data_IF_921793975924
#
_entry.id   IF_921793975924
#
_cell.length_a   1.000
_cell.length_b   1.000
_cell.length_c   1.000
_cell.angle_alpha   90.00
_cell.angle_beta   90.00
_cell.angle_gamma   90.00
#
_symmetry.space_group_name_H-M   'P 1'
#
loop_
_entity.id
_entity.type
_entity.pdbx_description
1 polymer ?
#
# COMPACT_ATOMS: atom_id res chain seq x y z
N UNK A 1 24.89 69.70 -72.86
CA UNK A 1 25.03 69.34 -71.07
C UNK A 1 23.51 68.92 -71.19
N UNK A 2 23.02 67.47 -71.12
CA UNK A 2 21.61 67.05 -71.13
C UNK A 2 22.27 65.45 -70.31
N UNK A 3 23.12 64.95 -69.26
CA UNK A 3 22.88 63.84 -69.06
C UNK A 3 23.04 63.95 -67.15
N UNK A 4 21.83 63.19 -66.88
CA UNK A 4 21.74 62.91 -65.18
C UNK A 4 20.12 63.40 -64.33
N UNK A 5 19.09 62.64 -65.39
CA UNK A 5 18.02 62.22 -64.38
C UNK A 5 17.24 61.37 -65.43
N UNK A 6 17.46 60.34 -64.82
CA UNK A 6 16.38 58.97 -65.16
C UNK A 6 16.91 57.98 -64.26
N UNK A 7 17.12 57.98 -63.33
CA UNK A 7 17.41 56.62 -62.18
C UNK A 7 16.42 56.72 -61.09
N UNK A 8 15.34 57.39 -61.35
CA UNK A 8 13.93 57.30 -59.94
C UNK A 8 13.30 55.92 -60.34
N UNK A 9 13.49 55.00 -59.88
CA UNK A 9 12.88 54.13 -59.08
C UNK A 9 11.92 53.30 -60.17
N UNK A 10 12.06 52.41 -61.10
CA UNK A 10 10.77 51.87 -61.45
C UNK A 10 10.39 50.91 -60.30
N UNK A 11 9.43 51.55 -59.28
CA UNK A 11 8.99 50.67 -58.49
C UNK A 11 8.21 49.19 -58.89
N UNK A 12 9.18 48.42 -58.04
CA UNK A 12 8.83 47.13 -59.25
C UNK A 12 7.73 46.49 -58.39
N UNK A 13 6.67 47.06 -59.07
CA UNK A 13 5.04 46.33 -58.82
C UNK A 13 4.81 44.57 -58.71
N UNK A 14 6.08 43.94 -59.82
CA UNK A 14 6.10 42.76 -59.75
C UNK A 14 6.53 42.28 -58.54
N UNK A 15 7.63 42.91 -58.09
CA UNK A 15 8.13 41.70 -56.50
C UNK A 15 7.21 42.50 -54.93
N UNK A 16 6.39 43.43 -55.31
CA UNK A 16 5.39 43.69 -54.09
C UNK A 16 3.94 42.86 -54.69
N UNK A 17 3.93 42.60 -55.88
CA UNK A 17 2.70 41.18 -56.11
C UNK A 17 3.25 39.90 -55.72
N UNK A 18 4.52 39.59 -55.83
CA UNK A 18 4.55 38.55 -55.51
C UNK A 18 4.88 38.01 -54.29
N UNK A 19 5.83 39.38 -53.57
CA UNK A 19 5.51 39.02 -52.27
C UNK A 19 3.80 39.52 -51.00
N UNK A 20 3.17 39.69 -51.72
CA UNK A 20 1.75 39.80 -51.35
C UNK A 20 1.17 38.21 -51.07
N UNK A 21 1.30 37.77 -52.82
CA UNK A 21 1.06 36.69 -53.29
C UNK A 21 1.66 35.23 -52.54
N UNK A 22 2.78 35.79 -52.29
CA UNK A 22 3.64 34.59 -50.82
C UNK A 22 3.07 34.77 -49.51
N UNK A 23 2.45 35.87 -48.90
CA UNK A 23 2.34 36.09 -47.51
C UNK A 23 0.54 36.03 -47.99
N UNK A 24 -0.10 36.22 -48.53
CA UNK A 24 -1.57 35.47 -48.84
C UNK A 24 -1.38 33.78 -48.90
N UNK A 25 -0.37 33.02 -49.77
CA UNK A 25 -0.04 31.48 -49.35
C UNK A 25 0.59 31.22 -48.49
N UNK A 26 1.28 32.10 -47.52
CA UNK A 26 1.45 31.33 -46.15
C UNK A 26 0.38 31.57 -45.08
N UNK A 27 -0.34 32.95 -45.36
CA UNK A 27 -1.70 32.78 -44.16
C UNK A 27 -2.74 31.92 -44.97
N UNK A 28 -2.85 31.69 -45.77
CA UNK A 28 -4.02 30.18 -46.55
C UNK A 28 -3.59 28.78 -45.99
N UNK A 29 -1.96 28.79 -46.00
CA UNK A 29 -1.40 27.42 -45.45
C UNK A 29 -1.83 27.50 -43.40
N UNK A 30 -1.47 28.44 -43.93
CA UNK A 30 -1.06 29.05 -42.08
C UNK A 30 -2.89 28.33 -41.39
N UNK A 31 -4.35 28.86 -42.05
CA UNK A 31 -5.22 28.93 -41.97
C UNK A 31 -5.43 27.30 -41.82
N UNK A 32 -5.09 26.96 -43.12
CA UNK A 32 -4.99 25.32 -43.24
C UNK A 32 -4.63 24.21 -42.32
N UNK A 33 -3.43 24.32 -41.66
CA UNK A 33 -2.57 24.32 -40.69
C UNK A 33 -4.00 24.10 -39.14
N UNK A 34 -4.42 25.02 -39.00
CA UNK A 34 -4.86 25.54 -37.80
C UNK A 34 -6.26 25.03 -38.04
N UNK A 35 -6.98 24.41 -39.18
CA UNK A 35 -7.97 24.22 -39.02
C UNK A 35 -7.55 22.25 -39.35
N UNK A 36 -6.70 21.71 -39.67
CA UNK A 36 -6.44 20.19 -39.61
C UNK A 36 -6.08 20.16 -38.35
N UNK A 37 -5.95 20.96 -37.19
CA UNK A 37 -5.13 21.14 -35.72
C UNK A 37 -6.32 21.35 -35.03
N UNK A 38 -7.75 21.83 -35.66
CA UNK A 38 -8.84 22.14 -34.12
C UNK A 38 -9.63 20.71 -35.18
N UNK A 39 -9.65 20.27 -36.09
CA UNK A 39 -10.24 19.21 -36.59
C UNK A 39 -9.84 17.92 -35.90
N UNK A 40 -7.83 17.84 -36.03
CA UNK A 40 -7.23 16.61 -35.60
C UNK A 40 -7.20 16.40 -34.18
N UNK A 41 -7.47 17.60 -33.38
CA UNK A 41 -7.90 17.86 -31.79
C UNK A 41 -9.55 17.63 -31.47
N UNK A 42 -10.59 17.73 -32.30
CA UNK A 42 -11.60 17.99 -32.22
C UNK A 42 -12.15 16.18 -32.16
N UNK A 43 -11.53 15.53 -33.08
CA UNK A 43 -11.83 14.16 -33.49
C UNK A 43 -10.90 13.32 -32.28
N UNK A 44 -9.84 13.66 -32.39
CA UNK A 44 -8.79 12.85 -30.60
C UNK A 44 -9.86 13.25 -29.51
N UNK A 45 -10.60 14.27 -29.45
CA UNK A 45 -10.97 14.55 -27.81
C UNK A 45 -12.47 13.83 -28.03
N UNK A 46 -13.25 13.64 -29.30
CA UNK A 46 -14.43 13.50 -29.08
C UNK A 46 -14.32 11.27 -29.60
N UNK A 47 -13.18 11.04 -30.16
CA UNK A 47 -13.03 9.60 -30.25
C UNK A 47 -12.06 9.08 -29.52
N UNK A 48 -10.83 9.36 -28.61
CA UNK A 48 -10.12 8.86 -28.06
C UNK A 48 -10.34 9.51 -26.35
N UNK A 49 -10.17 10.65 -25.90
CA UNK A 49 -10.51 11.05 -25.24
C UNK A 49 -11.80 10.99 -24.00
N UNK A 50 -12.67 10.41 -25.21
CA UNK A 50 -14.11 9.61 -24.52
C UNK A 50 -14.27 8.26 -24.72
N UNK A 51 -12.77 7.58 -24.16
CA UNK A 51 -12.55 6.03 -24.72
C UNK A 51 -12.40 5.63 -23.55
N UNK A 52 -12.52 4.00 -22.99
CA UNK A 52 -12.08 3.92 -21.76
C UNK A 52 -10.89 3.07 -22.04
N UNK A 53 -9.93 3.16 -23.04
CA UNK A 53 -8.59 3.02 -23.25
C UNK A 53 -8.16 4.19 -22.74
N UNK A 54 -8.62 5.49 -22.92
CA UNK A 54 -8.13 6.87 -22.31
C UNK A 54 -8.51 6.72 -20.78
N UNK A 55 -9.38 6.17 -20.50
CA UNK A 55 -9.08 6.62 -19.26
C UNK A 55 -8.76 5.88 -18.04
N UNK A 56 -8.35 4.25 -18.87
CA UNK A 56 -7.24 3.21 -18.16
C UNK A 56 -6.11 3.82 -18.32
N UNK A 57 -5.81 4.54 -19.08
CA UNK A 57 -4.06 4.84 -19.22
C UNK A 57 -3.97 5.90 -18.49
N UNK A 58 -5.28 6.86 -18.01
CA UNK A 58 -5.04 8.39 -17.00
C UNK A 58 -5.45 7.55 -15.60
N UNK A 59 -5.76 6.51 -15.62
CA UNK A 59 -5.76 5.81 -13.99
C UNK A 59 -4.14 5.36 -13.83
N UNK A 60 -3.97 4.64 -14.78
CA UNK A 60 -2.58 4.29 -14.36
C UNK A 60 -1.01 5.45 -14.75
N UNK A 61 -1.98 6.19 -15.29
CA UNK A 61 -0.78 7.54 -14.77
C UNK A 61 -0.64 8.15 -13.46
N UNK A 62 -2.29 8.55 -13.07
CA UNK A 62 -2.93 8.94 -11.90
C UNK A 62 -1.96 8.17 -10.62
N UNK A 63 -1.86 7.06 -10.93
CA UNK A 63 -1.30 6.08 -9.49
C UNK A 63 0.50 6.04 -9.75
N UNK A 64 0.10 6.42 -10.79
CA UNK A 64 2.38 6.45 -11.24
C UNK A 64 2.76 7.67 -10.65
N UNK A 65 2.13 9.04 -10.93
CA UNK A 65 2.32 9.90 -11.00
C UNK A 65 2.15 10.66 -10.05
N UNK A 66 1.36 9.84 -8.52
CA UNK A 66 0.80 10.55 -7.56
C UNK A 66 -0.23 11.58 -7.42
N UNK A 67 -1.59 11.28 -8.21
CA UNK A 67 -2.38 12.40 -8.62
C UNK A 67 -3.69 11.79 -8.00
N UNK A 68 -3.90 11.77 -7.15
CA UNK A 68 -5.27 11.87 -6.30
C UNK A 68 -6.38 12.01 -7.03
N UNK A 69 -6.41 13.65 -7.26
CA UNK A 69 -7.73 13.63 -8.05
C UNK A 69 -8.26 13.01 -9.53
N UNK A 70 -6.94 12.66 -10.14
CA UNK A 70 -7.24 11.79 -11.52
C UNK A 70 -7.45 10.51 -10.84
N UNK A 71 -7.02 9.82 -9.85
CA UNK A 71 -7.34 8.28 -9.44
C UNK A 71 -9.23 8.70 -9.39
N UNK A 72 -9.73 9.86 -8.48
CA UNK A 72 -11.04 9.85 -8.62
C UNK A 72 -11.81 9.92 -9.94
N UNK A 73 -11.26 10.84 -10.27
CA UNK A 73 -12.28 11.33 -11.36
C UNK A 73 -12.31 9.90 -12.82
N UNK A 74 -10.88 8.92 -12.28
CA UNK A 74 -11.16 7.88 -13.67
C UNK A 74 -11.33 6.29 -12.75
N UNK A 75 -11.95 6.28 -11.42
CA UNK A 75 -11.82 4.97 -10.69
C UNK A 75 -13.36 5.57 -9.84
N UNK A 76 -14.13 4.75 -9.52
CA UNK A 76 -15.33 4.75 -8.11
C UNK A 76 -14.46 4.34 -7.21
N UNK A 77 -13.99 4.76 -6.23
CA UNK A 77 -13.35 4.19 -5.64
C UNK A 77 -14.55 3.64 -4.28
N UNK A 78 -15.33 4.06 -4.20
CA UNK A 78 -16.59 3.62 -3.73
C UNK A 78 -16.85 2.00 -3.54
N UNK A 79 -17.42 2.23 -5.18
CA UNK A 79 -17.59 0.99 -5.59
C UNK A 79 -16.34 -0.18 -5.59
N UNK A 80 -15.91 -0.12 -6.12
CA UNK A 80 -14.39 -0.70 -6.59
C UNK A 80 -14.22 -1.47 -4.70
N UNK A 81 -13.97 -0.96 -3.47
CA UNK A 81 -13.85 -1.13 -2.48
C UNK A 81 -15.04 -1.88 -1.79
N UNK A 82 -15.99 -1.09 -2.32
CA UNK A 82 -17.08 -1.90 -1.49
C UNK A 82 -17.84 -3.31 -1.89
N UNK A 83 -17.15 -3.62 -3.38
CA UNK A 83 -17.13 -4.94 -4.07
C UNK A 83 -16.03 -5.84 -3.34
N UNK A 84 -15.08 -4.94 -3.09
CA UNK A 84 -13.79 -5.89 -3.13
C UNK A 84 -13.55 -6.06 -1.75
N UNK A 85 -14.21 -5.40 -0.52
CA UNK A 85 -14.27 -5.68 0.69
C UNK A 85 -15.83 -6.88 0.94
N UNK A 86 -16.91 -6.96 -0.05
CA UNK A 86 -17.37 -8.36 -0.08
C UNK A 86 -16.68 -9.65 -0.43
N UNK A 87 -15.59 -9.20 -1.72
CA UNK A 87 -14.95 -10.55 -2.28
C UNK A 87 -14.05 -11.23 -0.68
N UNK A 88 -13.27 -9.70 -0.46
CA UNK A 88 -12.33 -10.36 0.59
C UNK A 88 -12.91 -11.02 1.45
N UNK A 89 -14.24 -10.45 2.54
CA UNK A 89 -14.85 -10.79 3.73
C UNK A 89 -15.58 -12.39 3.52
N UNK A 90 -16.53 -12.44 2.91
CA UNK A 90 -17.66 -13.77 2.27
C UNK A 90 -17.11 -14.80 2.69
N UNK A 91 -15.58 -15.39 2.67
CA UNK A 91 -15.56 -16.60 3.02
C UNK A 91 -14.36 -16.58 4.04
N UNK A 92 -14.02 -15.64 4.55
CA UNK A 92 -13.35 -15.17 5.68
C UNK A 92 -13.39 -16.39 6.97
N UNK A 93 -14.64 -16.65 7.18
CA UNK A 93 -14.88 -18.04 7.95
C UNK A 93 -15.60 -18.97 7.65
N UNK A 94 -15.77 -19.28 6.48
CA UNK A 94 -16.54 -20.46 5.79
C UNK A 94 -15.79 -22.11 5.84
N UNK A 95 -14.33 -21.66 5.61
CA UNK A 95 -13.57 -22.95 6.01
C UNK A 95 -13.02 -22.99 7.75
N UNK A 96 -13.31 -22.12 8.39
CA UNK A 96 -13.00 -22.49 9.76
C UNK A 96 -13.88 -23.52 10.56
N UNK A 97 -13.44 -24.89 10.38
CA UNK A 97 -14.27 -25.73 10.90
C UNK A 97 -14.30 -25.58 12.70
N UNK A 98 -13.54 -24.92 13.14
CA UNK A 98 -13.39 -25.15 14.48
C UNK A 98 -14.70 -23.80 15.35
N UNK A 99 -15.24 -22.78 14.30
CA UNK A 99 -16.66 -22.04 14.44
C UNK A 99 -17.70 -22.63 13.95
N UNK A 100 -18.81 -22.40 15.81
CA UNK A 100 -19.62 -23.05 15.38
C UNK A 100 -20.46 -22.22 13.94
N UNK A 101 -21.43 -22.53 13.59
CA UNK A 101 -22.24 -21.99 12.79
C UNK A 101 -23.26 -20.82 12.94
N UNK A 102 -23.64 -20.75 14.06
CA UNK A 102 -23.85 -19.41 15.31
C UNK A 102 -22.73 -18.52 15.12
N UNK A 103 -21.44 -18.28 15.86
CA UNK A 103 -20.61 -17.55 15.74
C UNK A 103 -19.93 -17.28 14.29
N UNK A 104 -20.27 -18.36 13.15
CA UNK A 104 -20.28 -17.48 11.36
C UNK A 104 -20.86 -16.70 11.20
N UNK A 105 -22.31 -16.83 11.44
CA UNK A 105 -23.53 -15.42 11.24
C UNK A 105 -23.29 -14.22 12.17
N UNK A 106 -22.97 -14.52 13.25
CA UNK A 106 -22.65 -13.58 14.27
C UNK A 106 -21.23 -12.41 13.65
N UNK A 107 -20.33 -13.31 12.82
CA UNK A 107 -19.30 -12.67 12.16
C UNK A 107 -19.50 -12.12 11.06
N UNK A 108 -20.18 -12.68 10.26
CA UNK A 108 -21.07 -11.91 8.85
C UNK A 108 -21.41 -10.98 9.33
N UNK A 109 -22.64 -10.78 10.19
CA UNK A 109 -23.68 -9.65 10.25
C UNK A 109 -22.72 -8.59 11.33
N UNK A 110 -21.26 -8.70 11.82
CA UNK A 110 -20.51 -7.65 12.38
C UNK A 110 -19.72 -7.19 10.62
N UNK A 111 -19.26 -7.80 9.84
CA UNK A 111 -18.10 -7.15 8.65
C UNK A 111 -19.49 -6.35 7.99
N UNK A 112 -20.76 -6.94 7.68
CA UNK A 112 -21.80 -6.27 7.43
C UNK A 112 -21.84 -4.53 7.63
N UNK A 113 -22.09 -4.39 9.36
CA UNK A 113 -22.21 -3.67 9.86
C UNK A 113 -21.18 -2.56 9.95
N UNK A 114 -19.60 -3.16 10.04
CA UNK A 114 -18.65 -2.02 9.91
C UNK A 114 -18.16 -1.58 8.51
N UNK A 115 -18.64 -2.46 7.47
CA UNK A 115 -18.57 -2.30 5.71
C UNK A 115 -18.40 -0.60 5.69
N UNK A 116 -19.33 0.30 6.26
CA UNK A 116 -19.34 1.71 5.78
C UNK A 116 -17.75 2.14 5.88
N UNK A 117 -17.53 1.71 7.14
CA UNK A 117 -16.22 3.04 8.23
C UNK A 117 -14.80 1.66 7.52
N UNK A 118 -14.85 0.58 7.00
CA UNK A 118 -13.73 -0.31 6.69
C UNK A 118 -13.84 0.23 5.13
N UNK A 119 -14.30 0.69 4.29
CA UNK A 119 -14.71 1.21 2.42
C UNK A 119 -13.97 2.23 2.83
N UNK A 120 -14.18 3.68 3.36
CA UNK A 120 -14.14 5.02 3.66
C UNK A 120 -12.92 5.02 4.43
N UNK A 121 -11.91 4.48 4.80
CA UNK A 121 -10.88 4.01 5.98
C UNK A 121 -9.80 3.79 4.32
N UNK A 122 -10.34 2.46 3.65
CA UNK A 122 -9.85 2.07 2.08
C UNK A 122 -9.60 3.64 1.42
N UNK A 123 -10.77 3.88 1.49
CA UNK A 123 -10.86 4.94 0.47
C UNK A 123 -9.39 6.21 0.17
N UNK A 124 -9.59 6.41 1.98
CA UNK A 124 -8.39 8.19 2.27
C UNK A 124 -7.19 7.11 2.29
N UNK A 125 -6.97 5.84 2.39
CA UNK A 125 -5.66 4.83 2.60
C UNK A 125 -5.01 5.22 0.87
N UNK A 126 -5.51 4.63 0.15
CA UNK A 126 -5.78 4.78 -1.13
C UNK A 126 -5.39 6.31 -2.19
N UNK A 127 -6.08 7.49 -1.56
CA UNK A 127 -6.36 8.63 -1.80
C UNK A 127 -4.39 9.05 -0.93
N UNK A 128 -4.14 8.98 0.14
CA UNK A 128 -2.90 9.48 0.89
C UNK A 128 -1.44 8.13 0.47
N UNK A 129 -1.98 7.08 -0.56
CA UNK A 129 -0.91 6.66 -1.20
C UNK A 129 -0.71 7.58 -2.53
N UNK A 130 -1.88 7.77 -3.67
CA UNK A 130 -1.92 8.29 -4.38
C UNK A 130 -1.33 9.60 -4.13
N UNK A 131 -1.41 10.41 -3.28
CA UNK A 131 -0.72 11.58 -3.00
C UNK A 131 0.58 12.28 -2.63
N UNK A 132 1.29 10.55 -2.35
CA UNK A 132 2.05 10.63 -1.14
C UNK A 132 3.10 9.96 -2.02
N UNK A 133 3.07 8.98 -2.60
CA UNK A 133 3.56 8.20 -3.22
C UNK A 133 4.10 6.40 -2.55
N UNK A 134 3.22 6.84 -0.98
CA UNK A 134 3.53 6.08 0.05
C UNK A 134 2.55 5.46 1.11
N UNK A 135 2.74 4.17 1.15
CA UNK A 135 2.04 3.90 2.13
C UNK A 135 1.93 4.48 3.64
N UNK A 136 0.43 4.82 4.15
CA UNK A 136 0.36 5.90 5.47
C UNK A 136 -0.05 4.74 6.25
N UNK A 137 0.25 4.71 7.58
CA UNK A 137 -0.31 3.85 8.71
C UNK A 137 -1.40 4.61 8.84
N UNK A 138 -2.55 4.36 9.10
CA UNK A 138 -3.84 4.78 9.37
C UNK A 138 -3.00 5.14 10.78
N UNK A 139 -3.78 6.45 11.08
CA UNK A 139 -3.73 6.85 12.79
C UNK A 139 -3.98 6.09 13.45
N UNK A 140 -3.15 5.68 14.20
CA UNK A 140 -3.28 5.01 15.80
C UNK A 140 -4.81 4.70 16.24
N UNK A 141 -6.07 5.85 16.25
CA UNK A 141 -6.84 6.17 16.89
C UNK A 141 -7.77 4.95 16.31
N UNK A 142 -8.03 5.08 14.93
CA UNK A 142 -8.68 4.49 14.06
C UNK A 142 -8.37 3.11 14.40
N UNK A 143 -7.53 2.73 14.55
CA UNK A 143 -6.64 0.98 14.63
C UNK A 143 -6.67 0.66 15.94
N UNK A 144 -6.87 1.37 17.19
CA UNK A 144 -7.17 1.11 18.05
C UNK A 144 -8.90 0.66 18.57
N UNK A 145 -9.56 1.44 17.96
CA UNK A 145 -11.23 1.31 17.38
C UNK A 145 -11.10 -0.42 16.82
N UNK A 146 -10.83 -0.30 15.99
CA UNK A 146 -11.21 -1.67 14.90
C UNK A 146 -10.57 -2.48 16.02
N UNK A 147 -9.40 -2.63 16.66
CA UNK A 147 -9.09 -3.88 17.48
C UNK A 147 -9.92 -3.95 18.78
N UNK A 148 -10.41 -2.93 19.42
CA UNK A 148 -11.55 -2.72 20.30
C UNK A 148 -12.73 -3.81 19.98
N UNK A 149 -12.84 -3.33 18.57
CA UNK A 149 -14.28 -4.45 17.81
C UNK A 149 -13.75 -5.42 17.54
N UNK A 150 -12.56 -6.25 18.18
CA UNK A 150 -11.73 -7.27 17.85
C UNK A 150 -11.61 -7.40 15.83
N UNK A 151 -11.12 -6.65 15.05
CA UNK A 151 -11.01 -6.34 13.67
C UNK A 151 -10.01 -5.79 13.70
N UNK A 152 -8.85 -6.67 13.25
CA UNK A 152 -7.63 -5.89 12.58
C UNK A 152 -7.58 -5.44 11.05
N UNK A 153 -7.80 -4.03 10.95
CA UNK A 153 -7.68 -3.18 10.14
C UNK A 153 -6.37 -3.69 8.83
N UNK A 154 -5.27 -3.48 9.88
CA UNK A 154 -4.16 -3.57 8.96
C UNK A 154 -3.85 -5.45 8.42
N UNK A 155 -4.62 -6.19 9.16
CA UNK A 155 -4.61 -7.39 8.89
C UNK A 155 -5.46 -7.76 7.31
N UNK A 156 -6.93 -7.27 7.85
CA UNK A 156 -7.53 -7.05 6.49
C UNK A 156 -6.87 -6.13 5.26
N UNK A 157 -6.22 -5.20 5.56
CA UNK A 157 -5.75 -4.58 4.42
C UNK A 157 -4.53 -5.41 3.56
N UNK A 158 -3.41 -6.44 4.62
CA UNK A 158 -2.66 -6.81 3.65
C UNK A 158 -3.55 -7.96 3.45
N UNK A 159 -4.30 -9.17 3.58
CA UNK A 159 -5.22 -9.77 3.07
C UNK A 159 -5.31 -9.42 1.58
N UNK A 160 -6.24 -8.59 1.65
CA UNK A 160 -6.65 -7.61 0.22
C UNK A 160 -5.20 -7.30 -1.04
N UNK A 161 -4.25 -7.73 -0.33
CA UNK A 161 -2.90 -7.51 -1.56
C UNK A 161 -2.95 -6.03 -1.73
N UNK A 162 -3.67 -5.02 -1.33
CA UNK A 162 -3.85 -4.01 -2.30
C UNK A 162 -2.12 -2.99 -2.38
N UNK A 163 -1.20 -3.58 -1.11
CA UNK A 163 0.11 -2.95 -1.02
C UNK A 163 1.36 -3.86 -1.93
N UNK A 164 0.65 -5.04 -2.58
CA UNK A 164 1.09 -6.07 -2.77
C UNK A 164 1.18 -6.46 -3.96
N UNK A 165 0.76 -5.64 -4.86
CA UNK A 165 -0.18 -5.87 -6.51
C UNK A 165 0.48 -4.66 -7.11
N UNK A 166 1.49 -4.85 -8.12
CA UNK A 166 1.80 -3.92 -9.36
C UNK A 166 1.40 -4.25 -10.23
N UNK A 167 0.97 -3.11 -11.04
CA UNK A 167 0.40 -3.04 -12.77
C UNK A 167 1.88 -3.58 -13.39
N UNK A 168 1.91 -4.43 -14.18
CA UNK A 168 2.24 -4.88 -15.69
C UNK A 168 2.00 -4.08 -16.70
N UNK A 169 0.92 -4.32 -16.57
CA UNK A 169 0.53 -3.72 -18.47
C UNK A 169 -1.01 -4.12 -18.50
N UNK A 170 -1.46 -2.94 -19.22
CA UNK A 170 -2.99 -3.11 -19.89
C UNK A 170 -3.07 -3.91 -21.27
N UNK A 171 -3.53 -5.16 -21.01
CA UNK A 171 -3.68 -5.89 -21.90
C UNK A 171 -4.58 -5.60 -23.11
N UNK A 172 -6.07 -5.62 -23.04
CA UNK A 172 -7.14 -5.57 -23.89
C UNK A 172 -7.83 -5.23 -23.53
N UNK A 173 -8.84 -4.24 -24.07
CA UNK A 173 -10.37 -3.41 -23.39
C UNK A 173 -11.50 -4.15 -24.71
N UNK A 174 -12.28 -4.50 -24.44
CA UNK A 174 -13.46 -5.21 -25.08
C UNK A 174 -15.01 -4.09 -24.68
N UNK A 175 -15.04 -2.94 -25.72
CA UNK A 175 -15.79 -2.04 -25.91
C UNK A 175 -17.38 -2.98 -25.86
N UNK A 176 -18.51 -2.46 -24.84
CA UNK A 176 -19.92 -3.24 -25.33
C UNK A 176 -20.87 -1.85 -24.98
N UNK A 177 -21.16 -0.71 -25.82
CA UNK A 177 -21.97 0.32 -25.74
C UNK A 177 -21.15 1.27 -24.53
N UNK A 178 -21.60 1.44 -23.81
CA UNK A 178 -21.68 2.48 -22.17
C UNK A 178 -20.66 1.41 -20.87
N UNK A 179 -20.51 -0.01 -21.34
CA UNK A 179 -19.49 -0.42 -20.35
C UNK A 179 -18.56 -1.12 -21.62
N UNK A 180 -17.57 -1.35 -20.85
CA UNK A 180 -16.38 -2.33 -21.24
C UNK A 180 -15.86 -2.34 -20.06
N UNK A 181 -14.96 -3.80 -20.79
CA UNK A 181 -14.30 -4.88 -19.64
C UNK A 181 -12.66 -4.93 -20.42
N UNK A 182 -11.62 -4.45 -19.08
CA UNK A 182 -10.28 -4.27 -19.63
C UNK A 182 -9.59 -5.04 -18.64
N UNK A 183 -8.81 -5.90 -19.37
CA UNK A 183 -7.72 -7.16 -19.02
C UNK A 183 -6.44 -6.04 -18.66
N UNK A 184 -5.86 -6.03 -17.45
CA UNK A 184 -4.55 -6.00 -16.69
C UNK A 184 -3.78 -6.73 -16.26
N UNK A 185 -2.70 -6.95 -16.95
CA UNK A 185 -1.69 -8.20 -15.92
C UNK A 185 -1.39 -7.55 -14.85
N UNK A 186 -1.52 -8.18 -13.69
CA UNK A 186 -0.47 -7.35 -12.40
C UNK A 186 0.48 -8.59 -12.08
N UNK A 187 1.17 -8.22 -11.09
CA UNK A 187 2.18 -9.11 -10.80
C UNK A 187 1.93 -9.12 -9.02
N UNK A 188 2.16 -10.01 -7.88
CA UNK A 188 1.97 -9.90 -6.82
C UNK A 188 3.12 -9.84 -6.52
N UNK A 189 4.02 -8.97 -6.03
CA UNK A 189 5.28 -8.56 -5.24
C UNK A 189 6.19 -9.58 -4.06
N UNK A 190 4.99 -10.10 -3.44
CA UNK A 190 5.43 -11.16 -2.84
C UNK A 190 5.93 -12.40 -3.20
N UNK A 191 5.10 -13.08 -4.33
CA UNK A 191 5.34 -14.45 -5.18
C UNK A 191 5.86 -14.20 -6.10
N UNK A 192 6.10 -13.06 -7.06
CA UNK A 192 6.35 -12.55 -8.38
C UNK A 192 5.61 -13.02 -9.31
N UNK A 193 4.60 -13.72 -9.18
CA UNK A 193 3.65 -14.52 -9.59
C UNK A 193 2.73 -13.17 -10.78
N UNK A 194 2.58 -13.85 -11.77
CA UNK A 194 2.01 -12.72 -12.63
C UNK A 194 0.08 -13.54 -12.51
N UNK A 195 -1.07 -12.58 -12.67
CA UNK A 195 -2.53 -12.92 -12.78
C UNK A 195 -3.05 -11.15 -13.51
N UNK A 196 -4.18 -11.82 -14.19
CA UNK A 196 -4.54 -11.29 -15.09
C UNK A 196 -5.96 -10.88 -14.42
N UNK A 197 -6.28 -9.16 -13.84
CA UNK A 197 -7.52 -8.80 -13.44
C UNK A 197 -8.13 -8.17 -15.00
N UNK A 198 -9.53 -8.63 -14.33
CA UNK A 198 -10.53 -7.88 -15.50
C UNK A 198 -11.20 -6.61 -14.67
N UNK A 199 -11.31 -5.74 -14.90
CA UNK A 199 -11.68 -4.54 -14.74
C UNK A 199 -13.37 -4.14 -15.44
N UNK A 200 -14.04 -4.23 -14.65
CA UNK A 200 -15.35 -3.21 -15.19
C UNK A 200 -14.93 -1.71 -15.21
N UNK A 201 -15.54 -1.54 -16.45
CA UNK A 201 -15.51 -0.23 -16.90
C UNK A 201 -17.24 0.45 -17.14
N UNK A 202 -17.51 1.29 -16.47
CA UNK A 202 -18.99 2.31 -16.74
C UNK A 202 -18.49 3.36 -17.46
N UNK A 203 -19.74 3.78 -18.45
CA UNK A 203 -19.58 5.14 -19.09
C UNK A 203 -20.51 5.73 -18.35
N UNK A 204 -20.01 7.32 -17.66
CA UNK A 204 -20.83 8.37 -16.83
C UNK A 204 -21.11 9.48 -17.59
N UNK A 205 -22.21 10.44 -17.03
CA UNK A 205 -21.95 12.09 -17.76
C UNK A 205 -20.46 12.24 -17.49
N UNK A 206 -19.49 12.03 -17.11
CA UNK A 206 -18.61 12.67 -16.66
C UNK A 206 -17.43 11.79 -17.35
N UNK A 207 -17.76 11.07 -18.20
CA UNK A 207 -16.53 10.06 -18.44
C UNK A 207 -16.58 8.68 -18.03
N UNK A 208 -15.80 7.88 -18.68
CA UNK A 208 -15.73 6.46 -18.30
C UNK A 208 -14.65 6.06 -16.84
N UNK A 209 -15.38 5.25 -16.01
CA UNK A 209 -14.74 4.90 -14.91
C UNK A 209 -14.64 3.48 -14.85
N UNK A 210 -13.71 3.26 -14.03
CA UNK A 210 -13.57 1.39 -13.72
C UNK A 210 -14.18 1.25 -12.09
N UNK A 211 -15.54 0.00 -12.15
CA UNK A 211 -16.49 0.26 -10.98
C UNK A 211 -16.31 -1.08 -10.33
N UNK A 212 -15.57 -1.71 -10.87
CA UNK A 212 -15.80 -3.13 -10.18
C UNK A 212 -13.97 -4.23 -10.86
N UNK A 213 -13.82 -5.00 -9.99
CA UNK A 213 -12.66 -5.90 -10.27
C UNK A 213 -13.38 -7.20 -10.16
N UNK A 214 -13.72 -7.40 -11.57
CA UNK A 214 -14.88 -8.91 -11.40
C UNK A 214 -14.02 -9.95 -10.83
N UNK A 215 -13.20 -10.01 -11.20
CA UNK A 215 -11.93 -11.29 -10.90
C UNK A 215 -11.36 -11.71 -9.91
N UNK A 216 -11.78 -10.45 -8.64
CA UNK A 216 -10.95 -9.69 -7.48
C UNK A 216 -10.58 -11.21 -6.82
N UNK A 217 -11.72 -11.66 -6.57
CA UNK A 217 -11.59 -13.19 -5.67
C UNK A 217 -10.69 -14.62 -6.25
N UNK A 218 -10.53 -14.45 -7.49
CA UNK A 218 -10.11 -15.49 -7.65
C UNK A 218 -8.95 -14.82 -7.81
N UNK A 219 -8.11 -13.84 -8.16
CA UNK A 219 -6.53 -13.54 -7.45
C UNK A 219 -6.40 -13.60 -6.28
N UNK A 220 -7.13 -13.50 -5.36
CA UNK A 220 -6.95 -14.07 -3.88
C UNK A 220 -6.76 -15.12 -3.87
N UNK A 221 -7.97 -15.94 -4.07
CA UNK A 221 -7.80 -17.26 -4.02
C UNK A 221 -6.38 -18.57 -5.14
N UNK A 222 -5.85 -17.08 -5.65
CA UNK A 222 -4.60 -17.65 -6.23
C UNK A 222 -3.47 -17.52 -5.91
N UNK A 223 -3.45 -16.10 -4.92
CA UNK A 223 -2.04 -15.90 -4.17
C UNK A 223 -1.91 -16.59 -2.73
N UNK A 224 -3.07 -16.74 -2.00
CA UNK A 224 -3.00 -16.87 -0.90
C UNK A 224 -2.33 -17.98 -0.45
N UNK A 225 -2.82 -19.33 -1.42
CA UNK A 225 -2.26 -20.48 -1.01
C UNK A 225 -0.66 -20.42 -0.85
N UNK A 226 -0.17 -19.78 -1.84
CA UNK A 226 1.42 -19.37 -2.36
C UNK A 226 2.14 -18.96 -1.45
N UNK A 227 1.29 -17.55 -0.83
CA UNK A 227 1.91 -16.74 0.18
C UNK A 227 1.65 -17.26 1.50
N UNK A 228 0.48 -18.49 1.61
CA UNK A 228 0.11 -19.22 3.56
C UNK A 228 1.44 -20.35 3.18
N UNK A 229 1.77 -20.68 1.81
CA UNK A 229 3.13 -22.02 2.16
C UNK A 229 4.36 -20.92 2.89
N UNK A 230 4.50 -20.39 1.68
CA UNK A 230 5.92 -19.06 1.97
C UNK A 230 6.18 -18.93 3.59
N UNK A 231 5.19 -18.14 4.29
CA UNK A 231 4.65 -18.17 5.60
C UNK A 231 5.22 -18.98 6.33
N UNK A 232 4.08 -20.37 6.17
CA UNK A 232 4.87 -21.57 7.06
C UNK A 232 5.92 -22.26 6.87
N UNK A 233 7.09 -21.80 5.39
CA UNK A 233 8.07 -22.23 5.39
C UNK A 233 9.28 -21.35 6.21
N UNK A 234 9.04 -19.97 5.97
CA UNK A 234 9.39 -19.37 7.04
C UNK A 234 9.10 -19.21 8.44
N UNK A 235 8.24 -19.49 8.95
CA UNK A 235 7.82 -19.87 10.43
C UNK A 235 8.94 -20.85 11.01
N UNK A 236 8.65 -22.18 10.08
CA UNK A 236 9.26 -23.27 10.72
C UNK A 236 10.87 -22.86 10.30
N UNK A 237 11.89 -21.98 9.44
CA UNK A 237 13.27 -22.03 9.47
C UNK A 237 13.22 -21.12 10.32
N UNK A 238 12.64 -20.48 11.12
CA UNK A 238 12.75 -19.30 12.17
C UNK A 238 12.58 -19.71 13.68
N UNK A 239 11.93 -20.82 14.09
CA UNK A 239 11.69 -21.43 14.94
C UNK A 239 12.44 -21.42 15.78
N UNK A 240 13.83 -22.56 15.70
CA UNK A 240 14.69 -22.29 16.69
C UNK A 240 15.40 -20.70 17.43
N UNK A 241 15.36 -20.22 16.16
CA UNK A 241 15.82 -18.54 16.74
C UNK A 241 14.98 -17.83 17.77
N UNK A 242 13.71 -17.94 17.37
CA UNK A 242 12.27 -17.36 18.01
C UNK A 242 12.38 -17.86 19.51
N UNK A 243 12.45 -19.16 19.39
CA UNK A 243 12.66 -19.91 21.02
C UNK A 243 13.68 -19.95 21.82
N UNK A 244 14.58 -19.42 21.05
CA UNK A 244 16.22 -19.50 22.02
C UNK A 244 15.90 -18.06 22.48
N UNK A 245 15.55 -17.02 21.84
CA UNK A 245 15.30 -15.50 22.01
C UNK A 245 14.67 -15.51 23.21
N UNK A 246 13.22 -15.91 23.02
CA UNK A 246 12.10 -16.09 23.79
C UNK A 246 12.97 -16.60 25.76
N UNK A 247 13.42 -17.40 25.18
CA UNK A 247 14.01 -17.79 26.97
C UNK A 247 15.12 -17.01 27.52
N UNK A 248 16.01 -16.72 26.44
CA UNK A 248 16.65 -15.16 26.50
C UNK A 248 16.22 -13.94 27.31
N UNK A 249 14.86 -13.74 26.50
CA UNK A 249 14.63 -12.33 27.06
C UNK A 249 13.71 -12.59 28.61
N UNK A 250 12.86 -13.63 28.62
CA UNK A 250 12.45 -14.11 29.63
C UNK A 250 13.53 -14.05 30.74
N UNK A 251 14.78 -14.55 30.75
CA UNK A 251 15.98 -14.39 31.64
C UNK A 251 16.21 -13.15 31.70
N UNK A 252 16.20 -12.47 30.85
CA UNK A 252 16.56 -10.88 30.51
C UNK A 252 15.34 -10.06 31.65
N UNK A 253 14.14 -10.64 31.47
CA UNK A 253 12.93 -9.48 32.62
C UNK A 253 13.15 -10.23 33.43
N UNK A 254 13.19 -11.29 34.20
CA UNK A 254 13.29 -11.84 35.58
C UNK A 254 14.27 -10.98 35.62
N UNK A 255 15.86 -10.40 35.18
CA UNK A 255 16.55 -10.15 35.77
C UNK A 255 16.67 -8.95 36.15
N UNK A 256 15.79 -7.98 35.34
CA UNK A 256 15.30 -6.60 35.12
C UNK A 256 14.74 -6.38 36.05
N UNK A 257 13.49 -7.21 36.56
CA UNK A 257 13.11 -7.18 37.58
C UNK A 257 13.89 -6.79 39.31
N UNK A 258 14.42 -8.28 38.74
CA UNK A 258 15.53 -8.21 40.32
C UNK A 258 16.29 -6.32 40.65
N UNK A 259 16.56 -6.16 39.55
CA UNK A 259 17.39 -5.01 39.45
C UNK A 259 16.79 -3.87 39.98
N UNK A 260 15.57 -3.54 39.19
CA UNK A 260 14.43 -2.68 39.60
C UNK A 260 13.78 -2.79 40.98
N UNK A 261 14.10 -3.74 41.97
CA UNK A 261 13.41 -4.03 43.07
C UNK A 261 13.58 -3.09 44.02
N UNK A 262 12.48 -3.00 44.48
CA UNK A 262 13.25 -1.03 45.15
C UNK A 262 12.07 -1.08 46.17
N UNK A 263 12.47 -0.81 47.89
CA UNK A 263 10.93 -0.82 48.75
C UNK A 263 10.55 0.17 48.76
N UNK A 264 10.85 1.97 48.29
CA UNK A 264 10.71 2.88 48.31
C UNK A 264 9.89 3.36 46.40
N UNK A 265 9.96 2.39 45.75
CA UNK A 265 9.67 2.64 44.29
C UNK A 265 11.03 3.47 43.37
N UNK A 266 12.15 3.74 44.32
CA UNK A 266 12.86 4.95 43.77
C UNK A 266 14.01 3.87 43.42
N UNK A 267 15.22 4.16 42.22
CA UNK A 267 16.10 3.79 42.36
C UNK A 267 17.16 4.81 43.01
N UNK A 268 18.21 3.79 43.54
CA UNK A 268 19.48 4.44 44.05
C UNK A 268 20.40 4.85 43.19
N UNK A 269 21.36 5.58 42.66
CA UNK A 269 22.43 5.68 42.08
C UNK A 269 22.98 4.39 41.43
N UNK A 270 23.71 4.08 42.44
CA UNK A 270 23.95 2.42 42.12
C UNK A 270 23.27 1.33 40.92
N UNK A 271 21.67 1.21 41.89
CA UNK A 271 21.12 0.50 41.21
C UNK A 271 20.48 0.78 39.65
N UNK A 272 20.51 2.41 39.33
CA UNK A 272 20.52 3.12 38.33
C UNK A 272 21.63 2.88 37.17
N UNK A 273 22.75 2.66 37.78
CA UNK A 273 24.28 2.20 37.46
C UNK A 273 24.18 0.90 36.33
N UNK A 274 23.94 0.00 37.76
CA UNK A 274 23.48 -1.22 37.01
C UNK A 274 23.09 -1.95 36.12
N UNK A 275 21.40 -0.75 36.39
CA UNK A 275 20.65 -0.90 35.34
C UNK A 275 20.87 -0.85 33.81
N UNK A 276 21.79 0.48 33.69
CA UNK A 276 22.38 1.29 33.01
C UNK A 276 23.25 0.01 31.86
N UNK A 277 24.03 -0.40 32.59
CA UNK A 277 25.00 -1.23 32.12
C UNK A 277 24.85 -2.70 31.89
N UNK A 278 23.36 -3.31 32.29
CA UNK A 278 22.83 -4.34 31.95
C UNK A 278 22.15 -4.52 30.35
N UNK A 279 21.49 -3.55 30.78
CA UNK A 279 20.43 -3.01 29.24
C UNK A 279 21.37 -2.79 28.21
N UNK A 280 23.15 -1.97 28.59
CA UNK A 280 23.57 -2.14 27.17
C UNK A 280 24.29 -2.89 26.93
N UNK A 281 25.16 -4.01 28.30
CA UNK A 281 25.52 -5.26 27.26
C UNK A 281 24.50 -6.18 27.38
N UNK A 282 23.63 -5.98 27.55
CA UNK A 282 22.97 -7.84 28.01
C UNK A 282 21.37 -7.48 27.13
N UNK A 283 20.63 -6.40 27.41
CA UNK A 283 19.17 -6.73 26.78
C UNK A 283 19.30 -6.29 24.81
N UNK A 284 20.01 -4.72 24.46
CA UNK A 284 19.56 -4.11 23.42
C UNK A 284 20.46 -5.28 22.76
N UNK A 285 21.97 -5.62 23.13
CA UNK A 285 22.78 -6.93 22.26
C UNK A 285 22.22 -8.05 21.88
N UNK A 286 20.95 -8.64 22.63
CA UNK A 286 20.51 -9.97 22.32
C UNK A 286 19.23 -8.97 21.40
N UNK A 287 18.62 -8.58 21.70
CA UNK A 287 17.88 -7.90 20.44
C UNK A 287 17.89 -7.35 19.00
N UNK A 288 19.55 -7.08 18.71
CA UNK A 288 20.36 -6.75 17.77
C UNK A 288 20.39 -8.60 17.46
N UNK A 289 21.09 -8.90 17.71
CA UNK A 289 21.34 -10.35 17.48
C UNK A 289 20.15 -11.28 16.89
N UNK A 290 19.12 -11.23 17.89
CA UNK A 290 17.98 -11.63 17.32
C UNK A 290 17.89 -11.57 15.82
N UNK A 291 17.65 -10.16 15.61
CA UNK A 291 17.24 -9.43 13.67
C UNK A 291 18.17 -9.54 13.13
N UNK A 292 19.50 -10.02 13.49
CA UNK A 292 20.48 -10.70 12.86
C UNK A 292 20.56 -12.04 12.24
N UNK A 293 20.35 -12.64 13.28
CA UNK A 293 20.04 -13.98 13.26
C UNK A 293 18.47 -14.41 12.16
N UNK A 294 17.57 -13.47 12.36
CA UNK A 294 16.51 -13.70 11.36
C UNK A 294 16.24 -12.85 10.16
N UNK A 295 17.48 -11.95 9.86
CA UNK A 295 17.92 -11.52 8.39
C UNK A 295 18.60 -12.50 7.68
N UNK A 296 19.25 -13.30 8.46
CA UNK A 296 20.34 -14.26 7.84
C UNK A 296 19.48 -15.14 6.88
N UNK A 297 17.93 -15.75 7.37
CA UNK A 297 16.74 -16.12 6.73
C UNK A 297 16.43 -15.46 5.99
N UNK A 298 16.23 -15.35 4.06
CA UNK A 298 15.45 -14.49 3.71
C UNK A 298 14.06 -15.09 3.63
N UNK A 299 13.04 -14.13 4.17
CA UNK A 299 11.32 -14.49 3.61
C UNK A 299 11.48 -15.26 2.38
N UNK A 300 10.45 -16.38 2.33
CA UNK A 300 9.89 -17.05 1.14
C UNK A 300 8.87 -15.95 1.09
N UNK A 301 7.95 -16.43 -0.68
CA UNK A 301 6.72 -15.95 -1.29
C UNK A 301 6.16 -15.86 0.28
N UNK A 302 5.14 -14.52 0.66
CA UNK A 302 4.03 -14.08 1.82
C UNK A 302 5.24 -14.03 3.19
N UNK A 303 6.16 -14.46 3.22
CA UNK A 303 6.81 -14.17 4.43
C UNK A 303 7.18 -12.88 4.78
N UNK A 304 7.43 -11.96 3.64
CA UNK A 304 8.03 -10.70 4.13
C UNK A 304 7.33 -9.65 4.82
N UNK A 305 5.37 -9.88 4.86
CA UNK A 305 5.12 -9.44 6.11
C UNK A 305 5.48 -9.16 7.16
N UNK A 306 5.94 -10.89 7.74
CA UNK A 306 6.08 -11.27 8.88
C UNK A 306 7.52 -10.82 9.44
N UNK A 307 8.36 -10.42 8.52
CA UNK A 307 10.18 -10.42 8.34
C UNK A 307 9.77 -8.84 9.08
N UNK A 308 8.90 -8.27 7.94
CA UNK A 308 8.74 -6.66 8.51
C UNK A 308 8.13 -6.49 10.47
N UNK A 309 7.40 -6.90 10.17
CA UNK A 309 6.82 -7.15 11.38
C UNK A 309 7.67 -7.00 12.87
N UNK A 310 8.53 -8.04 12.30
CA UNK A 310 9.87 -8.71 13.02
C UNK A 310 10.65 -7.81 13.71
N UNK A 311 11.09 -7.18 12.28
CA UNK A 311 12.24 -5.73 12.12
C UNK A 311 11.61 -4.89 13.16
N UNK A 312 10.11 -4.41 12.66
CA UNK A 312 10.01 -3.00 13.32
C UNK A 312 9.18 -3.46 14.96
N UNK A 313 9.25 -5.05 15.39
CA UNK A 313 9.31 -4.86 16.04
C UNK A 313 10.62 -4.59 17.52
N UNK A 314 11.67 -5.42 16.64
CA UNK A 314 13.10 -5.31 16.81
C UNK A 314 13.33 -3.78 17.33
N UNK A 315 13.20 -2.96 16.24
CA UNK A 315 13.57 -1.62 16.14
C UNK A 315 13.09 -0.92 17.45
N UNK A 316 11.51 -0.86 17.45
CA UNK A 316 10.71 -0.02 18.84
C UNK A 316 11.21 -0.82 20.10
N UNK A 317 11.81 -2.24 20.18
CA UNK A 317 12.65 -2.25 21.52
C UNK A 317 13.36 -1.94 21.82
N UNK A 318 14.35 -1.88 21.04
CA UNK A 318 15.74 -1.21 21.06
C UNK A 318 15.18 -0.21 21.31
N UNK A 319 14.55 1.46 20.45
CA UNK A 319 14.60 2.57 20.82
C UNK A 319 13.72 2.43 22.47
N UNK A 320 13.06 1.80 22.51
CA UNK A 320 12.72 1.92 24.29
C UNK A 320 13.45 1.85 25.01
N UNK A 321 14.37 0.94 24.89
CA UNK A 321 15.31 0.82 26.27
C UNK A 321 16.54 1.97 25.68
N UNK A 322 16.29 2.44 24.90
CA UNK A 322 17.39 3.74 24.79
C UNK A 322 16.85 4.47 25.38
N UNK A 323 15.57 5.11 25.17
CA UNK A 323 14.95 5.92 26.14
C UNK A 323 14.95 6.16 27.19
N UNK A 324 14.48 4.92 27.91
CA UNK A 324 14.19 3.97 28.90
C UNK A 324 15.46 4.88 29.33
N UNK A 325 17.14 4.27 29.19
CA UNK A 325 18.08 4.51 29.77
C UNK A 325 18.62 5.71 29.77
N UNK A 326 17.95 6.55 28.76
CA UNK A 326 18.72 8.80 28.77
C UNK A 326 17.61 8.70 29.84
N UNK A 327 16.21 8.29 30.43
CA UNK A 327 15.41 8.66 31.28
C UNK A 327 16.41 8.43 32.76
N UNK A 328 16.35 7.25 32.71
CA UNK A 328 17.06 6.80 34.27
C UNK A 328 18.39 7.30 34.72
N UNK A 329 19.20 7.91 33.60
CA UNK A 329 20.55 8.47 33.48
C UNK A 329 20.57 10.11 34.06
N UNK A 330 19.62 10.57 33.29
CA UNK A 330 19.51 12.01 33.40
C UNK A 330 18.08 12.72 34.39
N UNK A 331 17.33 11.64 34.91
CA UNK A 331 16.04 11.39 35.70
C UNK A 331 15.28 12.68 35.34
N UNK A 332 14.75 12.52 33.32
CA UNK A 332 13.84 12.78 32.53
C UNK A 332 12.91 11.83 32.43
N UNK A 333 11.68 12.95 32.92
CA UNK A 333 10.29 11.90 32.96
C UNK A 333 10.05 12.21 31.52
N UNK A 334 10.76 12.86 30.54
CA UNK A 334 9.77 13.10 28.78
C UNK A 334 10.46 11.68 28.47
N UNK A 335 11.24 11.51 28.75
CA UNK A 335 12.25 10.48 28.01
C UNK A 335 11.41 8.60 28.74
N UNK A 336 11.90 8.89 29.95
CA UNK A 336 10.40 7.78 30.70
C UNK A 336 9.24 7.53 29.84
N UNK A 337 8.31 8.29 29.85
CA UNK A 337 7.09 8.51 28.82
C UNK A 337 7.34 8.18 27.03
N UNK A 338 8.28 8.63 26.62
CA UNK A 338 8.42 8.16 25.41
C UNK A 338 8.61 6.91 25.20
N UNK A 339 9.76 6.20 26.47
CA UNK A 339 9.92 4.93 26.29
C UNK A 339 8.90 3.95 26.78
N UNK A 340 8.07 4.36 27.45
CA UNK A 340 6.69 3.93 27.84
C UNK A 340 5.34 4.25 26.29
N UNK A 341 5.92 5.40 25.49
CA UNK A 341 5.04 5.14 24.11
C UNK A 341 5.42 4.20 23.59
N UNK A 342 7.00 3.96 23.09
CA UNK A 342 7.92 2.36 22.21
C UNK A 342 6.79 1.33 23.17
N UNK A 343 7.25 0.98 24.51
CA UNK A 343 7.02 -0.01 24.73
C UNK A 343 5.58 -0.69 24.14
N UNK A 344 4.07 0.14 24.49
CA UNK A 344 3.13 0.16 23.74
C UNK A 344 2.51 0.17 22.63
N UNK A 345 3.76 0.15 21.72
CA UNK A 345 3.91 0.27 20.55
C UNK A 345 4.65 -1.00 20.17
N UNK A 346 5.80 -1.70 20.63
CA UNK A 346 6.48 -2.97 20.53
C UNK A 346 5.29 -3.93 21.48
N UNK A 347 4.72 -3.74 22.13
CA UNK A 347 3.70 -4.94 22.74
C UNK A 347 2.42 -5.14 21.30
N UNK A 348 2.23 -3.93 20.57
CA UNK A 348 1.03 -3.74 19.94
C UNK A 348 1.68 -4.75 18.62
N UNK A 349 3.22 -4.65 18.11
CA UNK A 349 3.80 -4.98 17.28
C UNK A 349 3.98 -6.78 17.37
N UNK A 350 3.80 -7.82 18.93
CA UNK A 350 3.98 -8.47 19.28
C UNK A 350 3.02 -9.33 19.07
N UNK A 351 1.64 -8.88 19.74
CA UNK A 351 0.34 -8.99 18.79
C UNK A 351 0.19 -9.52 17.21
N UNK A 352 0.34 -8.50 16.90
CA UNK A 352 0.26 -8.50 15.34
C UNK A 352 0.95 -9.66 14.67
N UNK A 353 2.05 -9.79 15.20
CA UNK A 353 3.53 -11.08 14.82
C UNK A 353 2.36 -12.33 15.00
N UNK A 354 1.81 -12.27 16.37
CA UNK A 354 1.45 -13.67 16.96
C UNK A 354 0.27 -13.96 15.89
N UNK A 355 -0.97 -12.70 15.80
CA UNK A 355 -1.80 -13.08 15.02
C UNK A 355 -1.75 -13.17 13.34
N UNK A 356 -0.69 -12.85 13.02
CA UNK A 356 -0.21 -13.53 12.04
C UNK A 356 0.13 -15.25 12.05
N UNK A 357 1.29 -14.86 12.82
CA UNK A 357 1.62 -16.28 12.81
C UNK A 357 0.66 -17.60 13.31
N UNK A 358 -0.80 -17.52 13.90
CA UNK A 358 -1.48 -18.13 14.12
C UNK A 358 -2.70 -17.95 12.92
N UNK A 359 -2.84 -17.04 12.58
CA UNK A 359 -4.13 -17.49 11.18
C UNK A 359 -3.12 -18.24 10.14
N UNK A 360 -2.11 -18.78 9.96
CA UNK A 360 -1.26 -19.51 9.08
C UNK A 360 -1.89 -20.93 9.57
N UNK A 361 -1.87 -21.07 10.87
CA UNK A 361 -2.33 -22.73 11.67
C UNK A 361 -3.69 -22.77 10.94
N UNK A 362 -4.58 -21.63 11.07
CA UNK A 362 -5.85 -21.78 10.66
C UNK A 362 -6.17 -22.73 9.32
N UNK A 363 -5.30 -21.68 8.30
CA UNK A 363 -5.27 -22.54 6.79
C UNK A 363 -4.96 -23.33 6.65
N UNK A 364 -5.98 -25.01 7.03
CA UNK A 364 -5.37 -25.88 6.58
C UNK A 364 -5.19 -26.29 5.33
N UNK A 365 -4.60 -26.30 4.72
CA UNK A 365 -4.36 -26.59 2.99
C UNK A 365 -5.63 -27.47 3.12
N UNK A 366 -6.40 -27.53 2.06
CA UNK A 366 -7.17 -28.33 1.51
C UNK A 366 -5.87 -29.79 0.79
N UNK A 367 -6.49 -30.83 1.94
CA UNK A 367 -5.98 -32.02 1.48
C UNK A 367 -6.38 -32.05 -0.24
N UNK A 368 -5.40 -32.59 -0.82
CA UNK A 368 -5.48 -32.77 -2.57
C UNK A 368 -6.58 -32.13 -3.24
N UNK A 369 -5.55 -31.38 -3.90
CA UNK A 369 -6.43 -31.41 -5.29
C UNK A 369 -6.09 -32.46 -6.34
N UNK A 370 -6.77 -33.34 -6.61
CA UNK A 370 -6.09 -34.32 -7.54
C UNK A 370 -5.52 -34.32 -8.94
#
# INVERSE_FOLDING_TARGET
KKEGMDTMGKFDWQQQLEQRRRRTRYERIGVLFLLIFVLGFGLWRFFYADSPEYALEQLHQAIKNHDAKALQEYCNLEAVSGQAYDDLTRDMFAQDDNLSNDTKVMFEQFYIKIKPQVVRDTIQLLLAYADKGSWQNPSDDNLLKGRQLGMDYEYLIERSQIRNTSIVKIDKINRNKDTALAKIQVKDDYTNTLFTLNLLMNKTEEGWKVVRIVNYRDYLDFVTPIQTSGLLAYKRATEDIIDKYNDILDTQQTRFNQLTATSDGRLSASQRSKLSDYIKSDIIPALEKRQQELDAIPPRDGAQYLQALRAEETKTSIAQWQHFLTGIQNDNLSELNTANAFHKKALDLRHRIDDVSKNTAITKMPQSIP
#
